data_IF_816140559593
#
_entry.id   IF_816140559593
#
_cell.length_a   1.000
_cell.length_b   1.000
_cell.length_c   1.000
_cell.angle_alpha   90.00
_cell.angle_beta   90.00
_cell.angle_gamma   90.00
#
_symmetry.space_group_name_H-M   'P 1'
#
loop_
_entity.id
_entity.type
_entity.pdbx_description
1 polymer ?
#
# COMPACT_ATOMS: atom_id res chain seq x y z
N UNK A 1 13.57 10.24 13.73
CA UNK A 1 12.36 9.48 13.21
C UNK A 1 12.15 8.55 13.65
N UNK A 2 10.94 8.13 15.20
CA UNK A 2 10.74 6.86 16.00
C UNK A 2 10.31 5.83 14.49
N UNK A 3 10.72 5.01 14.25
CA UNK A 3 10.20 3.59 13.60
C UNK A 3 9.30 3.36 14.41
N UNK A 4 7.31 3.50 14.62
CA UNK A 4 6.77 2.55 15.32
C UNK A 4 7.60 1.31 15.04
N UNK A 5 7.04 0.69 16.00
CA UNK A 5 7.48 -0.78 16.10
C UNK A 5 5.91 -1.26 15.86
N UNK A 6 6.01 -1.44 14.34
CA UNK A 6 4.74 -2.48 14.23
C UNK A 6 5.01 -3.74 13.99
N UNK A 7 4.09 -4.79 14.82
CA UNK A 7 4.52 -6.00 14.82
C UNK A 7 3.58 -7.01 14.15
N UNK A 8 4.03 -7.75 13.03
CA UNK A 8 3.50 -8.43 12.14
C UNK A 8 2.05 -9.27 12.64
N UNK A 9 1.33 -8.77 11.72
CA UNK A 9 -0.28 -9.50 12.14
C UNK A 9 -0.45 -10.80 11.37
N UNK A 10 -0.61 -12.20 11.77
CA UNK A 10 -1.01 -13.51 10.96
C UNK A 10 -2.22 -13.50 11.20
N UNK A 11 -2.64 -14.14 10.17
CA UNK A 11 -4.42 -14.94 10.31
C UNK A 11 -3.78 -16.14 9.28
N UNK A 12 -5.09 -17.16 9.47
CA UNK A 12 -4.97 -18.40 8.41
C UNK A 12 -4.70 -17.82 7.22
N UNK A 13 -4.88 -16.76 6.78
CA UNK A 13 -4.77 -16.58 5.02
C UNK A 13 -4.13 -15.36 4.53
N UNK A 14 -3.79 -14.71 5.78
CA UNK A 14 -3.60 -13.65 5.37
C UNK A 14 -2.25 -13.17 6.47
N UNK A 15 -1.20 -12.53 5.89
CA UNK A 15 -0.09 -11.94 6.75
C UNK A 15 -0.29 -10.03 6.42
N UNK A 16 -0.35 -9.44 7.80
CA UNK A 16 0.03 -8.06 7.58
C UNK A 16 1.58 -7.56 7.97
N UNK A 17 2.24 -7.10 7.08
CA UNK A 17 3.43 -6.65 7.75
C UNK A 17 3.46 -5.54 7.01
N UNK A 18 4.91 -4.50 7.46
CA UNK A 18 5.35 -3.33 6.82
C UNK A 18 5.58 -3.68 5.46
N UNK A 19 5.45 -2.50 4.57
CA UNK A 19 6.06 -3.25 2.72
C UNK A 19 7.38 -3.13 2.52
N UNK A 20 7.88 -3.76 1.48
CA UNK A 20 8.71 -3.69 0.95
C UNK A 20 8.92 -3.14 -0.27
N UNK A 21 10.00 -3.05 -0.56
CA UNK A 21 10.17 -2.12 -2.26
C UNK A 21 9.44 -2.85 -3.43
N UNK A 22 9.37 -4.62 -3.42
CA UNK A 22 8.98 -5.31 -4.25
C UNK A 22 7.20 -5.22 -4.23
N UNK A 23 6.46 -4.31 -2.94
CA UNK A 23 4.91 -4.44 -2.47
C UNK A 23 4.94 -3.13 -3.91
N UNK A 24 5.83 -2.35 -4.01
CA UNK A 24 5.23 -0.80 -4.58
C UNK A 24 4.32 -1.23 -6.07
N UNK A 25 4.93 -1.58 -6.89
CA UNK A 25 4.08 -1.89 -8.05
C UNK A 25 2.51 -2.42 -8.05
N UNK A 26 2.21 -3.36 -7.06
CA UNK A 26 0.89 -4.28 -6.71
C UNK A 26 0.56 -2.32 -6.09
N UNK A 27 0.59 -1.80 -4.97
CA UNK A 27 0.43 -1.32 -4.24
C UNK A 27 -0.11 0.51 -5.25
N UNK A 28 0.58 0.47 -6.07
CA UNK A 28 0.37 1.38 -7.28
C UNK A 28 -0.86 1.08 -8.04
N UNK A 29 -0.90 0.12 -8.34
CA UNK A 29 -1.83 -0.58 -9.77
C UNK A 29 -3.17 -0.70 -8.57
N UNK A 30 -3.13 -1.28 -7.65
CA UNK A 30 -4.52 -1.12 -6.83
C UNK A 30 -5.31 0.37 -6.63
N UNK A 31 -4.01 1.51 -6.28
CA UNK A 31 -4.47 2.74 -6.09
C UNK A 31 -4.92 3.51 -6.86
N UNK A 32 -4.67 3.28 -8.28
CA UNK A 32 -4.04 3.73 -9.81
C UNK A 32 -5.82 3.69 -10.31
N UNK A 33 -6.42 1.78 -9.71
CA UNK A 33 -7.28 1.76 -10.82
C UNK A 33 -8.43 2.97 -10.21
N UNK A 34 -9.05 3.09 -11.49
CA UNK A 34 -10.27 4.28 -11.88
C UNK A 34 -11.29 3.60 -10.75
N UNK A 35 -12.21 2.51 -10.74
CA UNK A 35 -12.81 1.93 -9.62
C UNK A 35 -12.79 2.08 -8.31
N UNK A 36 -11.54 2.02 -7.81
CA UNK A 36 -10.64 2.45 -6.33
C UNK A 36 -10.81 3.76 -6.35
N UNK A 37 -9.48 4.25 -7.02
CA UNK A 37 -9.52 5.30 -6.84
C UNK A 37 -10.76 6.63 -6.96
N UNK A 38 -12.46 6.69 -7.63
CA UNK A 38 -12.81 7.29 -7.15
C UNK A 38 -13.87 7.03 -5.81
N UNK A 39 -13.23 6.64 -4.91
CA UNK A 39 -13.55 6.80 -3.47
C UNK A 39 -12.41 7.08 -3.26
N UNK A 40 -10.63 7.32 -3.27
CA UNK A 40 -10.34 7.98 -2.58
C UNK A 40 -10.11 9.46 -2.99
N UNK A 41 -9.92 10.21 -2.26
CA UNK A 41 -9.92 11.88 -2.12
C UNK A 41 -8.79 12.19 -3.05
N UNK A 42 -8.12 11.61 -4.04
CA UNK A 42 -6.88 11.89 -4.60
C UNK A 42 -6.67 11.30 -6.15
N UNK A 43 -5.82 11.83 -6.70
CA UNK A 43 -5.36 11.48 -7.90
C UNK A 43 -4.78 10.78 -8.01
N UNK A 44 -4.67 10.14 -9.11
CA UNK A 44 -3.81 8.95 -9.55
C UNK A 44 -1.81 9.35 -9.23
N UNK A 45 -1.08 8.37 -8.80
CA UNK A 45 0.09 8.55 -8.62
C UNK A 45 1.16 7.94 -9.22
N UNK A 46 2.65 8.18 -9.71
CA UNK A 46 3.22 7.93 -10.40
C UNK A 46 4.53 6.73 -9.39
N UNK A 47 5.09 5.93 -9.66
CA UNK A 47 6.30 5.24 -8.78
C UNK A 47 7.01 6.33 -8.13
N UNK A 48 7.70 7.26 -8.80
CA UNK A 48 8.06 8.22 -7.87
C UNK A 48 7.56 8.90 -6.53
N UNK A 49 6.40 9.09 -6.70
CA UNK A 49 5.88 9.62 -5.72
C UNK A 49 4.87 9.14 -4.62
N UNK A 50 5.26 7.37 -5.03
CA UNK A 50 4.74 6.57 -4.06
C UNK A 50 5.73 6.23 -2.99
#
# INVERSE_FOLDING_TARGET
MSIANFTTIETTRLRLRHFTDSDLPVFIAYRNDPVVAKYQSWEGISEPEA
#
